data_IF_485281248906
#
_entry.id   IF_485281248906
#
_cell.length_a   1.000
_cell.length_b   1.000
_cell.length_c   1.000
_cell.angle_alpha   90.00
_cell.angle_beta   90.00
_cell.angle_gamma   90.00
#
_symmetry.space_group_name_H-M   'P 1'
#
loop_
_entity.id
_entity.type
_entity.pdbx_description
1 polymer ?
#
# COMPACT_ATOMS: atom_id res chain seq x y z
N UNK A 1 35.62 -6.98 -34.93
CA UNK A 1 33.97 -6.96 -34.38
C UNK A 1 34.30 -7.43 -32.33
N UNK A 2 33.68 -6.36 -31.62
CA UNK A 2 33.54 -6.73 -30.44
C UNK A 2 34.88 -6.57 -29.17
N UNK A 3 34.70 -5.20 -28.41
CA UNK A 3 35.79 -5.51 -27.16
C UNK A 3 34.65 -4.19 -26.64
N UNK A 4 33.59 -4.15 -26.48
CA UNK A 4 32.61 -3.60 -25.70
C UNK A 4 31.87 -4.26 -24.21
N UNK A 5 33.49 -4.61 -23.49
CA UNK A 5 32.92 -4.84 -22.06
C UNK A 5 34.71 -4.83 -21.46
N UNK A 6 34.94 -3.53 -21.07
CA UNK A 6 35.91 -3.49 -20.01
C UNK A 6 35.51 -1.99 -19.03
N UNK A 7 35.12 -0.96 -19.68
CA UNK A 7 34.83 0.31 -19.46
C UNK A 7 33.49 0.72 -17.89
N UNK A 8 32.82 -0.77 -18.00
CA UNK A 8 31.24 -0.39 -16.75
C UNK A 8 31.87 -0.83 -15.64
N UNK A 9 32.91 -1.53 -15.26
CA UNK A 9 33.22 -1.97 -13.96
C UNK A 9 34.29 -0.80 -13.38
N UNK A 10 35.59 0.05 -14.20
CA UNK A 10 36.48 0.86 -13.57
C UNK A 10 35.27 2.40 -13.60
N UNK A 11 34.02 2.48 -14.27
CA UNK A 11 33.12 3.83 -13.60
C UNK A 11 32.50 3.10 -12.41
N UNK A 12 31.86 2.01 -12.37
CA UNK A 12 31.23 1.74 -11.01
C UNK A 12 32.45 1.70 -9.72
N UNK A 13 33.68 1.07 -9.83
CA UNK A 13 34.86 1.29 -8.95
C UNK A 13 34.70 2.72 -8.57
N UNK A 14 34.83 4.15 -9.85
CA UNK A 14 34.98 5.52 -9.37
C UNK A 14 33.48 5.49 -9.12
N UNK A 15 32.93 5.51 -9.17
CA UNK A 15 31.34 6.18 -8.09
C UNK A 15 31.52 5.47 -6.57
N UNK A 16 31.90 3.93 -6.57
CA UNK A 16 32.06 3.81 -5.43
C UNK A 16 33.11 4.61 -4.35
N UNK A 17 34.14 5.39 -5.13
CA UNK A 17 35.17 5.97 -4.33
C UNK A 17 34.70 7.50 -3.61
N UNK A 18 33.92 7.50 -4.51
CA UNK A 18 33.44 9.75 -4.50
C UNK A 18 31.60 9.54 -3.70
N UNK A 19 30.95 8.37 -4.00
CA UNK A 19 29.82 8.83 -3.55
C UNK A 19 29.54 7.57 -2.60
N UNK A 20 28.87 7.30 -1.58
CA UNK A 20 28.28 6.53 -0.68
C UNK A 20 26.89 5.88 -1.11
N UNK A 21 26.70 4.70 -1.04
CA UNK A 21 25.31 4.23 -1.33
C UNK A 21 23.87 5.11 -0.44
N UNK A 22 24.05 6.12 0.31
CA UNK A 22 23.10 6.93 0.52
C UNK A 22 23.25 8.25 0.00
N UNK A 23 23.67 8.61 -1.11
CA UNK A 23 23.91 9.76 -1.53
C UNK A 23 24.72 11.07 -1.21
N UNK A 24 25.68 10.56 -0.02
CA UNK A 24 26.20 11.38 0.73
C UNK A 24 27.92 11.71 -0.21
N UNK A 25 28.15 12.45 0.02
CA UNK A 25 29.90 12.94 -0.96
C UNK A 25 30.86 12.23 -0.16
N UNK A 26 31.54 10.89 -0.84
CA UNK A 26 32.04 10.47 0.57
C UNK A 26 33.38 11.33 0.87
N UNK A 27 33.57 11.82 1.41
CA UNK A 27 34.01 12.46 2.43
C UNK A 27 35.93 11.63 2.56
N UNK A 28 36.12 10.15 2.19
CA UNK A 28 37.20 9.91 2.30
C UNK A 28 37.72 10.14 0.17
N UNK A 29 37.57 10.44 -0.59
CA UNK A 29 37.48 10.10 -1.77
C UNK A 29 38.48 11.65 -2.01
N UNK A 30 37.68 12.55 -1.32
CA UNK A 30 38.03 14.01 -1.09
C UNK A 30 39.85 14.39 -0.68
N UNK A 31 39.60 13.58 0.71
CA UNK A 31 40.72 13.11 1.71
C UNK A 31 41.85 12.74 0.54
N UNK A 32 41.29 11.15 -0.16
CA UNK A 32 42.53 10.35 -1.03
C UNK A 32 42.64 11.37 -2.42
N UNK A 33 42.31 12.33 -2.73
CA UNK A 33 42.46 13.28 -3.79
C UNK A 33 43.65 14.47 -3.19
N UNK A 34 43.10 15.25 -2.16
CA UNK A 34 44.43 15.85 -0.82
C UNK A 34 45.79 15.10 -1.15
N UNK A 35 45.49 13.47 -0.51
CA UNK A 35 46.35 13.07 -0.27
C UNK A 35 47.16 12.86 -1.16
N UNK A 36 46.68 12.39 -2.59
CA UNK A 36 47.51 12.23 -3.80
C UNK A 36 48.12 13.28 -4.55
N UNK A 37 47.94 14.33 -3.92
CA UNK A 37 48.58 15.92 -4.35
C UNK A 37 49.50 15.89 -3.50
N UNK A 38 49.43 15.67 -2.37
CA UNK A 38 50.63 16.15 -0.94
C UNK A 38 51.76 15.20 -1.20
N UNK A 39 51.33 13.81 -1.86
CA UNK A 39 52.18 12.85 -2.15
C UNK A 39 53.12 12.72 -3.88
N UNK A 40 52.47 13.37 -4.44
CA UNK A 40 53.35 13.75 -5.76
C UNK A 40 54.09 14.90 -5.07
N UNK A 41 53.68 16.05 -4.97
CA UNK A 41 55.03 17.31 -4.29
C UNK A 41 55.61 16.92 -3.17
N UNK A 42 55.95 15.47 -2.62
CA UNK A 42 56.24 14.72 -2.01
C UNK A 42 57.49 13.95 -2.67
N UNK A 43 56.80 13.36 -3.94
CA UNK A 43 58.02 12.56 -4.84
C UNK A 43 58.82 13.60 -5.53
N UNK A 44 58.12 14.41 -6.28
CA UNK A 44 58.89 15.23 -6.95
C UNK A 44 60.53 16.16 -6.58
N UNK A 45 59.84 16.64 -5.17
CA UNK A 45 61.04 17.14 -4.40
C UNK A 45 61.76 16.49 -4.07
N UNK A 46 61.58 15.07 -3.28
CA UNK A 46 62.63 13.70 -3.28
C UNK A 46 63.09 13.52 -4.62
N UNK A 47 62.68 13.38 -5.69
CA UNK A 47 63.46 12.85 -6.80
C UNK A 47 64.61 14.60 -7.44
N UNK A 48 64.06 15.65 -6.39
CA UNK A 48 65.23 16.49 -6.61
C UNK A 48 66.78 16.31 -5.71
N UNK A 49 66.46 16.37 -4.30
CA UNK A 49 67.28 15.87 -3.27
C UNK A 49 68.39 14.90 -3.92
N UNK A 50 67.96 14.01 -5.08
CA UNK A 50 68.40 12.97 -5.59
C UNK A 50 69.38 13.37 -6.96
N UNK A 51 68.49 14.26 -7.46
CA UNK A 51 69.34 14.97 -8.75
C UNK A 51 70.59 16.34 -8.46
N UNK A 52 69.88 16.84 -7.22
CA UNK A 52 70.87 18.00 -6.86
C UNK A 52 72.39 17.33 -6.14
N UNK A 53 72.96 16.46 -6.34
CA UNK A 53 74.07 16.17 -6.11
C UNK A 53 75.10 16.35 -7.26
N UNK A 54 74.26 16.96 -8.18
CA UNK A 54 75.17 18.00 -9.23
C UNK A 54 74.70 19.29 -9.41
N UNK A 55 74.69 20.06 -9.37
CA UNK A 55 74.63 21.51 -9.89
C UNK A 55 73.93 22.49 -9.66
N UNK A 56 74.56 24.07 -8.96
CA UNK A 56 74.28 24.99 -8.99
C UNK A 56 72.73 25.64 -8.94
N UNK A 57 73.33 26.86 -7.82
CA UNK A 57 72.78 27.83 -8.12
C UNK A 57 71.51 28.69 -9.07
N UNK A 58 70.16 28.58 -8.30
CA UNK A 58 69.27 29.53 -8.87
C UNK A 58 68.43 29.53 -7.67
N UNK A 59 67.93 31.21 -7.61
CA UNK A 59 66.88 31.60 -6.86
C UNK A 59 65.90 31.41 -5.67
N UNK A 60 67.00 30.27 -4.91
CA UNK A 60 65.83 29.22 -4.27
C UNK A 60 65.15 29.86 -3.01
N UNK A 61 63.63 30.24 -2.93
CA UNK A 61 63.00 30.19 -2.23
C UNK A 61 63.55 29.54 -0.64
N UNK A 62 62.96 29.91 0.58
CA UNK A 62 62.86 29.36 1.99
C UNK A 62 61.40 28.74 1.92
N UNK A 63 61.83 27.72 2.62
CA UNK A 63 60.58 26.86 2.66
C UNK A 63 59.47 27.08 3.26
N UNK A 64 59.33 28.53 4.04
CA UNK A 64 58.52 29.81 4.61
C UNK A 64 57.89 30.00 3.44
N UNK A 65 58.52 30.90 2.63
CA UNK A 65 57.56 31.53 1.61
C UNK A 65 57.65 30.61 0.52
N UNK A 66 58.25 29.92 0.29
CA UNK A 66 57.13 28.40 -0.71
C UNK A 66 55.86 27.79 -0.35
N UNK A 67 56.05 27.84 1.19
CA UNK A 67 54.43 27.09 1.89
C UNK A 67 53.87 28.14 1.62
N UNK A 68 54.12 29.47 2.03
CA UNK A 68 53.21 30.54 1.68
C UNK A 68 52.38 31.10 0.32
N UNK A 69 53.51 30.95 -0.51
CA UNK A 69 53.05 30.95 -1.99
C UNK A 69 52.18 29.79 -2.50
N UNK A 70 52.32 28.53 -1.92
CA UNK A 70 51.58 27.51 -2.14
C UNK A 70 49.81 27.52 -1.35
N UNK A 71 49.98 28.30 -0.05
CA UNK A 71 48.64 28.39 0.26
C UNK A 71 47.90 29.73 0.00
N UNK A 72 48.53 30.73 -0.96
CA UNK A 72 47.96 31.79 -1.45
C UNK A 72 47.18 31.58 -2.51
N UNK A 73 48.24 30.26 -3.59
CA UNK A 73 47.62 29.89 -4.99
C UNK A 73 46.32 28.83 -4.34
N UNK A 74 46.60 28.35 -3.41
CA UNK A 74 45.22 27.51 -3.10
C UNK A 74 44.21 28.20 -2.50
N UNK A 75 44.24 29.43 -1.47
CA UNK A 75 43.37 30.52 -1.51
C UNK A 75 42.54 31.29 -2.39
N UNK A 76 43.27 31.31 -3.49
CA UNK A 76 42.83 32.01 -4.93
C UNK A 76 41.83 30.78 -5.65
N UNK A 77 42.39 29.31 -5.58
CA UNK A 77 41.40 28.30 -5.74
C UNK A 77 39.98 28.68 -5.06
N UNK A 78 39.15 28.54 -5.29
CA UNK A 78 37.78 29.14 -4.49
C UNK A 78 36.76 27.11 -4.48
N UNK A 79 37.52 26.42 -4.28
CA UNK A 79 36.95 25.15 -4.02
C UNK A 79 37.25 23.86 -3.69
N UNK A 80 38.33 24.10 -3.04
CA UNK A 80 38.73 23.22 -1.69
C UNK A 80 37.92 22.86 -0.85
N UNK A 81 37.59 22.08 -0.37
CA UNK A 81 37.02 22.28 1.43
C UNK A 81 37.98 22.14 2.11
N UNK A 82 36.94 22.67 3.61
CA UNK A 82 38.03 22.81 4.74
C UNK A 82 38.91 21.31 5.10
N UNK A 83 38.24 20.32 4.79
CA UNK A 83 38.94 19.04 5.20
C UNK A 83 39.95 18.67 4.13
N UNK A 84 39.89 19.30 2.65
CA UNK A 84 41.21 19.28 1.95
C UNK A 84 42.15 20.14 2.32
N UNK A 85 41.80 21.40 3.04
CA UNK A 85 43.33 22.04 3.45
C UNK A 85 43.66 21.42 4.41
N UNK A 86 42.72 21.04 5.60
CA UNK A 86 43.66 20.54 6.28
C UNK A 86 44.22 19.39 6.26
N UNK A 87 44.43 18.52 5.18
CA UNK A 87 44.72 17.58 4.84
C UNK A 87 45.99 17.66 3.71
N UNK A 88 45.88 18.97 3.36
CA UNK A 88 46.93 19.08 2.41
C UNK A 88 47.56 20.28 3.37
N UNK A 89 47.41 20.78 4.80
CA UNK A 89 48.09 21.43 6.03
C UNK A 89 49.35 20.89 7.06
N UNK A 90 48.62 19.85 7.14
CA UNK A 90 49.44 18.42 7.53
C UNK A 90 50.41 17.81 7.38
N UNK A 91 50.20 16.96 5.33
CA UNK A 91 51.36 16.96 4.60
C UNK A 91 52.19 18.53 3.99
N UNK A 92 52.17 19.38 3.55
CA UNK A 92 52.71 20.47 3.23
C UNK A 92 53.84 21.06 4.85
N UNK A 93 53.15 20.99 5.91
CA UNK A 93 54.08 21.45 7.01
C UNK A 93 55.01 20.32 7.46
N UNK A 94 54.92 18.96 7.49
CA UNK A 94 55.30 18.02 7.89
C UNK A 94 56.34 17.74 6.68
N UNK A 95 56.20 18.22 5.47
CA UNK A 95 57.08 18.56 3.92
C UNK A 95 58.25 18.84 4.42
N UNK A 96 57.79 20.58 4.35
CA UNK A 96 58.77 21.65 4.54
C UNK A 96 59.68 21.89 5.63
N UNK A 97 59.09 21.11 6.61
CA UNK A 97 59.85 21.31 8.03
C UNK A 97 61.65 20.13 7.72
N UNK A 98 61.29 19.28 6.44
CA UNK A 98 62.61 18.70 6.32
C UNK A 98 63.25 18.91 4.96
N UNK A 99 62.98 20.03 4.06
CA UNK A 99 63.48 20.35 2.93
C UNK A 99 64.39 21.66 3.33
N UNK A 100 65.58 22.05 2.84
CA UNK A 100 66.28 23.19 3.47
C UNK A 100 66.42 24.45 1.99
N UNK A 101 65.38 23.51 0.97
CA UNK A 101 65.21 25.28 -0.23
C UNK A 101 64.44 24.25 -1.40
N UNK A 102 63.76 24.97 -1.63
CA UNK A 102 62.72 24.81 -3.00
C UNK A 102 62.82 25.94 -4.13
N UNK A 103 62.89 25.38 -5.50
CA UNK A 103 63.05 26.29 -6.95
C UNK A 103 62.00 26.71 -7.56
N UNK A 104 61.54 27.69 -7.80
CA UNK A 104 60.58 28.41 -8.93
C UNK A 104 60.25 26.89 -9.55
N UNK A 105 60.95 25.83 -10.73
CA UNK A 105 60.38 25.22 -11.39
C UNK A 105 59.77 24.23 -10.73
N UNK A 106 60.03 24.02 -9.41
CA UNK A 106 58.79 22.59 -8.68
C UNK A 106 57.91 23.66 -8.29
N UNK A 107 57.58 24.50 -8.01
CA UNK A 107 56.61 25.46 -7.45
C UNK A 107 55.83 25.14 -8.71
N UNK A 108 56.15 25.23 -10.02
CA UNK A 108 55.37 25.56 -11.26
C UNK A 108 54.60 24.35 -11.52
N UNK A 109 55.14 23.20 -11.17
CA UNK A 109 54.58 21.99 -11.32
C UNK A 109 53.68 21.40 -10.13
N UNK A 110 54.15 21.89 -8.85
CA UNK A 110 53.11 21.99 -8.30
C UNK A 110 52.05 22.83 -8.27
N UNK A 111 51.44 23.78 -9.02
CA UNK A 111 51.02 24.37 -9.42
C UNK A 111 50.15 23.82 -10.65
N UNK A 112 50.82 23.27 -11.72
CA UNK A 112 49.78 22.58 -12.72
C UNK A 112 49.10 21.13 -12.16
N UNK A 113 49.77 20.75 -11.00
CA UNK A 113 49.09 19.37 -10.64
C UNK A 113 48.00 19.90 -9.27
N UNK A 114 48.21 21.36 -8.75
CA UNK A 114 46.87 21.56 -8.25
C UNK A 114 45.67 21.17 -9.32
N UNK A 115 45.87 22.52 -9.95
CA UNK A 115 45.06 22.98 -11.19
C UNK A 115 44.83 21.98 -12.02
N UNK A 116 44.87 21.01 -12.19
CA UNK A 116 44.82 19.79 -12.68
C UNK A 116 43.86 18.93 -12.64
N UNK A 117 43.71 18.81 -11.03
CA UNK A 117 43.06 18.11 -10.49
C UNK A 117 42.20 19.04 -9.83
N UNK A 118 42.12 20.32 -9.37
CA UNK A 118 41.16 21.25 -9.15
C UNK A 118 40.29 21.06 -10.53
N UNK A 119 40.72 21.37 -12.35
CA UNK A 119 39.62 20.59 -12.78
C UNK A 119 38.60 19.52 -13.42
N UNK A 120 39.97 18.52 -12.82
CA UNK A 120 38.83 17.21 -12.82
C UNK A 120 38.16 17.08 -11.50
N UNK A 121 38.09 17.58 -10.60
CA UNK A 121 37.24 17.49 -9.16
C UNK A 121 35.87 18.86 -9.66
N UNK A 122 35.92 20.05 -10.55
CA UNK A 122 34.95 20.60 -10.73
C UNK A 122 34.21 19.74 -11.83
N UNK A 123 34.87 18.77 -12.54
CA UNK A 123 34.11 18.01 -14.01
C UNK A 123 33.22 17.36 -13.17
N UNK A 124 33.89 16.03 -12.35
CA UNK A 124 33.00 15.41 -11.34
C UNK A 124 31.71 16.21 -10.64
N UNK A 125 32.04 17.37 -9.90
CA UNK A 125 31.09 17.83 -9.47
C UNK A 125 29.77 18.12 -10.18
N UNK A 126 30.71 18.59 -11.61
CA UNK A 126 29.29 19.03 -12.33
C UNK A 126 28.72 17.67 -12.62
N UNK A 127 29.23 16.68 -13.13
CA UNK A 127 28.28 15.34 -13.85
C UNK A 127 27.68 14.94 -12.27
N UNK A 128 28.13 15.15 -11.48
CA UNK A 128 27.11 14.74 -10.12
C UNK A 128 26.09 15.39 -9.76
N UNK A 129 26.44 16.95 -9.99
CA UNK A 129 24.70 17.64 -9.94
C UNK A 129 23.97 17.26 -11.02
N UNK A 130 24.56 16.90 -12.41
CA UNK A 130 23.55 16.55 -13.67
C UNK A 130 22.78 15.43 -12.88
N UNK A 131 23.51 14.30 -12.74
CA UNK A 131 22.88 12.75 -12.07
C UNK A 131 21.82 13.32 -11.02
N UNK A 132 22.04 14.02 -9.50
CA UNK A 132 21.00 14.25 -8.88
C UNK A 132 19.75 15.13 -9.25
N UNK A 133 20.08 16.63 -9.94
CA UNK A 133 18.65 16.76 -11.07
C UNK A 133 18.04 16.10 -11.76
N UNK A 134 18.55 14.84 -12.65
CA UNK A 134 17.99 14.44 -13.21
C UNK A 134 17.49 13.63 -12.25
N UNK A 135 17.81 12.46 -11.19
CA UNK A 135 16.87 11.61 -10.42
C UNK A 135 15.97 12.50 -9.42
N UNK A 136 15.99 13.98 -9.11
CA UNK A 136 14.66 15.06 -8.35
C UNK A 136 13.54 15.09 -9.31
N UNK A 137 14.41 15.17 -10.70
CA UNK A 137 13.00 15.67 -11.93
C UNK A 137 12.37 14.29 -11.78
N UNK A 138 12.93 12.58 -12.38
CA UNK A 138 12.03 11.62 -11.87
C UNK A 138 11.46 10.77 -11.10
N UNK A 139 12.08 11.61 -9.66
CA UNK A 139 11.26 11.26 -8.95
C UNK A 139 10.15 12.14 -8.42
N UNK A 140 10.06 12.86 -8.95
CA UNK A 140 8.74 14.34 -8.75
C UNK A 140 7.94 13.67 -9.67
N UNK A 141 8.15 13.12 -10.71
CA UNK A 141 7.08 12.68 -12.26
C UNK A 141 6.77 11.79 -11.52
N UNK A 142 7.42 10.81 -11.13
CA UNK A 142 6.75 9.40 -10.36
C UNK A 142 5.99 9.68 -9.22
N UNK A 143 6.17 10.65 -8.28
CA UNK A 143 5.32 10.67 -7.06
C UNK A 143 4.08 11.77 -7.67
N UNK A 144 4.40 12.72 -8.74
CA UNK A 144 2.80 12.99 -8.97
C UNK A 144 2.20 11.62 -10.19
N UNK A 145 2.69 11.29 -10.47
CA UNK A 145 1.61 9.49 -11.10
C UNK A 145 1.07 8.72 -10.22
N UNK A 146 1.99 8.57 -8.86
CA UNK A 146 1.10 8.06 -8.10
C UNK A 146 0.34 8.45 -7.18
N UNK A 147 0.31 9.88 -6.85
CA UNK A 147 -0.28 10.84 -6.48
C UNK A 147 -1.92 10.98 -7.17
N UNK A 148 -2.21 10.99 -8.80
CA UNK A 148 -2.84 11.19 -9.74
C UNK A 148 -3.55 9.77 -9.66
N UNK A 149 -3.03 8.70 -9.42
CA UNK A 149 -3.55 6.98 -9.27
C UNK A 149 -4.39 7.08 -8.04
N UNK A 150 -3.66 7.63 -7.01
CA UNK A 150 -3.99 7.91 -5.69
C UNK A 150 -5.57 8.68 -5.21
N UNK A 151 -5.82 9.47 -6.31
CA UNK A 151 -7.06 10.43 -6.24
C UNK A 151 -8.37 9.83 -6.83
N UNK A 152 -7.79 8.71 -8.38
CA UNK A 152 -8.80 8.13 -8.94
C UNK A 152 -9.31 6.67 -8.45
N UNK A 153 -8.63 6.44 -7.56
CA UNK A 153 -8.66 5.41 -6.52
C UNK A 153 -10.14 6.10 -5.53
N UNK A 154 -9.82 7.07 -4.94
CA UNK A 154 -10.37 7.49 -4.17
C UNK A 154 -11.98 8.28 -5.13
N UNK A 155 -11.80 8.35 -5.89
CA UNK A 155 -13.18 8.47 -7.02
C UNK A 155 -13.98 7.02 -6.88
N UNK A 156 -13.47 5.73 -7.75
CA UNK A 156 -13.50 4.49 -7.62
C UNK A 156 -14.24 4.29 -6.24
N UNK A 157 -13.91 4.27 -5.25
CA UNK A 157 -14.27 4.01 -3.92
C UNK A 157 -15.28 5.05 -3.58
N UNK A 158 -15.69 5.85 -3.49
CA UNK A 158 -16.79 7.02 -3.11
C UNK A 158 -18.06 6.70 -4.44
N UNK A 159 -17.59 6.39 -5.66
CA UNK A 159 -19.00 5.56 -6.17
C UNK A 159 -19.18 4.43 -6.35
N UNK A 160 -18.03 4.08 -5.40
CA UNK A 160 -18.98 2.22 -5.42
C UNK A 160 -19.51 2.35 -3.93
N UNK A 161 -19.21 3.37 -2.98
CA UNK A 161 -20.08 3.25 -1.94
C UNK A 161 -21.03 3.87 -1.98
N UNK A 162 -21.34 5.11 -3.03
CA UNK A 162 -22.78 5.65 -3.65
C UNK A 162 -23.75 4.50 -4.25
N UNK A 163 -22.96 3.60 -4.94
CA UNK A 163 -23.59 2.46 -5.51
C UNK A 163 -24.93 1.33 -4.31
N UNK A 164 -23.60 1.32 -3.89
CA UNK A 164 -24.02 0.13 -2.75
C UNK A 164 -25.45 1.07 -1.65
N UNK A 165 -25.19 1.77 -0.86
CA UNK A 165 -26.40 2.28 -0.40
C UNK A 165 -27.55 3.00 -1.41
N UNK A 166 -27.42 3.02 -2.51
CA UNK A 166 -28.45 3.08 -3.26
C UNK A 166 -29.35 1.77 -3.59
N UNK A 167 -28.15 0.43 -3.89
CA UNK A 167 -28.77 -0.81 -4.04
C UNK A 167 -29.66 -1.06 -2.57
N UNK A 168 -28.93 -0.89 -1.75
CA UNK A 168 -29.22 -1.23 0.27
C UNK A 168 -30.44 -0.89 -0.15
N UNK A 169 -30.56 0.42 -0.30
CA UNK A 169 -32.18 1.64 -0.29
C UNK A 169 -33.13 0.60 -1.04
N UNK A 170 -33.05 0.37 -2.41
CA UNK A 170 -33.92 0.15 -3.34
C UNK A 170 -34.44 -1.58 -2.39
N UNK A 171 -33.59 -2.47 -2.11
CA UNK A 171 -33.55 -3.48 -1.59
C UNK A 171 -34.31 -4.06 -0.52
N UNK A 172 -34.26 -2.53 0.55
CA UNK A 172 -34.54 -2.35 1.43
C UNK A 172 -36.39 -2.12 1.45
N UNK A 173 -36.67 -1.23 0.67
CA UNK A 173 -37.91 -1.34 -0.19
C UNK A 173 -38.77 -2.23 -0.98
N UNK A 174 -37.95 -2.99 -1.22
CA UNK A 174 -38.41 -4.11 -2.20
C UNK A 174 -38.81 -5.29 -1.13
N UNK A 175 -38.11 -5.44 -0.44
CA UNK A 175 -37.98 -6.71 1.34
C UNK A 175 -39.44 -6.35 1.69
N UNK A 176 -39.40 -4.74 1.82
CA UNK A 176 -40.69 -4.07 2.78
C UNK A 176 -42.52 -4.46 2.02
N UNK A 177 -41.79 -4.17 0.82
CA UNK A 177 -43.12 -4.64 -0.12
C UNK A 177 -43.75 -5.94 -0.45
N UNK A 178 -42.64 -6.70 -0.50
CA UNK A 178 -43.06 -8.22 -0.24
C UNK A 178 -43.58 -8.84 1.15
N UNK A 179 -42.75 -8.13 1.93
CA UNK A 179 -43.33 -8.50 3.58
C UNK A 179 -44.84 -7.91 4.11
N UNK A 180 -45.10 -6.83 3.17
CA UNK A 180 -46.24 -6.08 3.46
C UNK A 180 -47.14 -7.21 2.06
N UNK A 181 -46.54 -7.37 1.11
CA UNK A 181 -47.77 -8.08 0.19
C UNK A 181 -48.05 -9.47 0.60
N UNK A 182 -47.17 -10.39 1.47
CA UNK A 182 -47.23 -11.62 2.26
C UNK A 182 -48.42 -11.63 3.05
N UNK A 183 -48.03 -10.68 4.23
CA UNK A 183 -48.97 -10.15 5.29
C UNK A 183 -50.52 -9.99 5.19
N UNK A 184 -50.75 -9.17 3.48
CA UNK A 184 -52.16 -8.84 3.05
C UNK A 184 -52.77 -10.38 2.52
N UNK A 185 -51.68 -11.13 1.50
CA UNK A 185 -52.67 -12.69 1.25
C UNK A 185 -52.32 -13.73 2.47
N UNK A 186 -51.54 -13.61 3.44
CA UNK A 186 -52.12 -14.24 4.50
C UNK A 186 -53.22 -13.54 5.30
N UNK A 187 -53.71 -12.61 5.24
CA UNK A 187 -54.99 -12.32 6.41
C UNK A 187 -55.97 -12.86 5.53
N UNK A 188 -56.38 -12.22 3.90
CA UNK A 188 -57.09 -12.92 3.17
C UNK A 188 -57.58 -13.95 2.90
N UNK A 189 -56.04 -14.94 3.09
CA UNK A 189 -56.75 -16.32 3.33
C UNK A 189 -57.10 -16.52 4.93
N UNK A 190 -56.76 -16.01 5.50
CA UNK A 190 -57.51 -16.26 7.00
C UNK A 190 -58.73 -16.11 6.91
N UNK A 191 -59.29 -14.93 6.66
CA UNK A 191 -60.52 -14.42 6.45
C UNK A 191 -61.25 -15.71 5.12
N UNK A 192 -60.83 -16.10 4.17
CA UNK A 192 -61.40 -16.56 3.43
C UNK A 192 -61.81 -18.78 4.14
N UNK A 193 -60.64 -18.83 5.04
CA UNK A 193 -60.62 -20.26 5.65
C UNK A 193 -62.15 -20.03 6.73
N UNK A 194 -61.66 -18.56 7.32
CA UNK A 194 -62.66 -18.58 8.26
C UNK A 194 -64.49 -18.54 7.90
N UNK A 195 -64.38 -17.95 6.80
CA UNK A 195 -65.72 -18.38 5.84
C UNK A 195 -65.45 -19.76 5.29
N UNK A 196 -65.01 -20.11 4.78
CA UNK A 196 -65.38 -21.50 4.55
C UNK A 196 -65.32 -22.95 5.53
N UNK A 197 -64.72 -22.51 7.11
CA UNK A 197 -65.27 -23.34 8.17
C UNK A 197 -66.36 -22.74 8.64
N UNK A 198 -67.03 -21.42 8.71
CA UNK A 198 -68.44 -21.23 8.51
C UNK A 198 -69.32 -21.90 8.08
N UNK A 199 -69.72 -21.70 7.14
CA UNK A 199 -70.03 -22.40 6.30
C UNK A 199 -70.95 -23.85 6.38
N UNK A 200 -69.38 -24.66 6.46
CA UNK A 200 -68.79 -26.14 6.49
C UNK A 200 -70.08 -26.22 7.92
N UNK A 201 -69.42 -25.37 8.66
CA UNK A 201 -70.38 -25.13 10.05
C UNK A 201 -71.77 -25.19 9.90
N UNK A 202 -72.29 -24.72 9.09
CA UNK A 202 -73.72 -24.09 9.20
C UNK A 202 -74.31 -25.33 8.45
N UNK A 203 -73.77 -26.01 7.48
CA UNK A 203 -74.12 -27.50 6.48
C UNK A 203 -73.91 -28.48 7.23
N UNK A 204 -73.17 -28.26 8.20
CA UNK A 204 -73.31 -29.84 8.93
C UNK A 204 -74.26 -29.69 10.02
N UNK A 205 -74.92 -28.47 10.73
CA UNK A 205 -75.86 -28.65 11.24
C UNK A 205 -77.15 -28.36 11.05
N UNK A 206 -77.36 -27.84 9.50
CA UNK A 206 -78.52 -28.13 9.04
C UNK A 206 -78.74 -29.60 8.66
N UNK A 207 -77.92 -30.20 8.06
CA UNK A 207 -78.03 -31.61 7.99
C UNK A 207 -78.43 -32.85 9.37
N UNK A 208 -77.42 -32.20 10.06
CA UNK A 208 -77.90 -32.57 11.96
C UNK A 208 -79.67 -32.31 12.08
N UNK A 209 -79.94 -31.33 11.56
CA UNK A 209 -81.28 -31.07 12.05
C UNK A 209 -82.07 -31.86 11.45
N UNK A 210 -82.08 -31.76 9.50
CA UNK A 210 -82.52 -33.12 9.06
C UNK A 210 -82.48 -34.47 9.37
N UNK A 211 -81.62 -34.73 10.06
CA UNK A 211 -81.09 -36.23 10.16
C UNK A 211 -82.15 -36.31 11.29
N UNK A 212 -82.10 -35.18 12.54
CA UNK A 212 -83.17 -35.89 13.64
C UNK A 212 -84.18 -35.44 13.22
N UNK A 213 -85.22 -34.53 12.17
CA UNK A 213 -86.14 -34.89 12.20
C UNK A 213 -86.78 -36.17 11.24
N UNK A 214 -86.03 -36.57 10.68
CA UNK A 214 -85.97 -37.95 10.33
C UNK A 214 -86.30 -39.12 11.37
N UNK A 215 -85.37 -38.80 12.43
CA UNK A 215 -85.06 -39.96 13.25
C UNK A 215 -86.96 -39.66 14.46
N UNK A 216 -87.27 -38.60 14.66
CA UNK A 216 -88.30 -38.26 15.34
C UNK A 216 -89.57 -38.87 14.39
N UNK A 217 -89.76 -38.30 13.30
CA UNK A 217 -90.90 -39.18 12.51
C UNK A 217 -90.64 -40.28 12.54
N UNK A 218 -89.56 -41.22 12.45
CA UNK A 218 -89.97 -42.66 12.54
C UNK A 218 -90.08 -43.23 13.65
N UNK A 219 -89.93 -42.48 14.88
CA UNK A 219 -89.90 -43.02 16.36
C UNK A 219 -91.00 -42.57 17.02
N UNK A 220 -91.99 -41.42 16.11
CA UNK A 220 -93.29 -41.59 16.16
C UNK A 220 -94.25 -42.72 15.78
N UNK A 221 -93.94 -43.19 14.37
CA UNK A 221 -94.52 -44.23 13.49
C UNK A 221 -93.99 -45.77 14.81
N UNK A 222 -93.39 -46.15 14.97
CA UNK A 222 -92.60 -47.32 15.70
C UNK A 222 -92.96 -47.55 16.82
N UNK A 223 -93.30 -46.59 17.67
CA UNK A 223 -93.75 -46.42 19.20
C UNK A 223 -95.05 -46.94 19.48
N UNK A 224 -95.47 -48.19 19.51
CA UNK A 224 -96.78 -48.14 20.16
C UNK A 224 -97.42 -47.68 21.13
N UNK A 225 -98.56 -46.91 21.01
CA UNK A 225 -99.01 -46.02 21.98
C UNK A 225 -99.23 -46.29 23.75
N UNK A 226 -99.09 -47.70 23.80
CA UNK A 226 -98.95 -48.41 25.21
C UNK A 226 -97.45 -48.59 25.66
N UNK A 227 -96.70 -47.75 25.43
CA UNK A 227 -95.10 -48.09 25.94
C UNK A 227 -94.43 -49.02 26.05
N UNK A 228 -94.44 -50.22 24.89
CA UNK A 228 -93.28 -50.79 24.55
C UNK A 228 -92.65 -50.35 23.59
N UNK A 229 -91.69 -50.07 23.40
CA UNK A 229 -90.91 -49.51 22.21
C UNK A 229 -90.48 -50.70 21.26
N UNK A 230 -90.78 -51.60 20.39
CA UNK A 230 -90.21 -52.53 19.48
C UNK A 230 -88.63 -51.84 18.75
N UNK A 231 -88.67 -50.43 18.73
CA UNK A 231 -87.62 -50.29 17.84
C UNK A 231 -87.66 -48.62 17.91
N UNK A 232 -86.87 -48.03 18.80
CA UNK A 232 -85.85 -46.72 18.87
C UNK A 232 -84.86 -46.14 17.90
N UNK A 233 -85.17 -44.78 17.51
CA UNK A 233 -83.97 -43.81 16.99
C UNK A 233 -83.38 -43.00 17.48
N UNK A 234 -82.08 -43.16 17.73
CA UNK A 234 -81.15 -42.45 18.16
C UNK A 234 -79.79 -42.39 17.75
N UNK A 235 -79.03 -41.44 18.83
CA UNK A 235 -77.86 -40.53 18.40
C UNK A 235 -76.70 -41.10 19.44
N UNK A 236 -75.45 -41.86 19.57
CA UNK A 236 -74.79 -42.15 20.53
C UNK A 236 -73.07 -41.93 19.84
N UNK A 237 -72.11 -41.70 20.72
CA UNK A 237 -71.08 -41.31 20.40
C UNK A 237 -70.58 -41.08 19.01
N UNK A 238 -71.28 -40.34 18.28
CA UNK A 238 -70.59 -40.13 16.88
C UNK A 238 -71.16 -40.11 15.85
N UNK A 239 -72.23 -41.26 16.39
CA UNK A 239 -73.20 -42.00 15.26
C UNK A 239 -74.44 -42.28 15.49
N UNK A 240 -75.17 -42.25 14.03
CA UNK A 240 -76.69 -42.47 14.70
C UNK A 240 -77.15 -43.75 14.52
N UNK A 241 -78.25 -44.13 15.05
CA UNK A 241 -78.50 -45.74 15.16
C UNK A 241 -79.76 -45.82 15.88
N UNK A 242 -80.01 -47.04 16.01
CA UNK A 242 -81.35 -47.48 16.67
C UNK A 242 -81.35 -48.82 17.89
N UNK A 243 -81.83 -48.58 18.34
CA UNK A 243 -81.99 -49.79 19.56
C UNK A 243 -83.41 -50.79 19.37
N UNK A 244 -83.11 -51.74 19.93
CA UNK A 244 -84.27 -53.22 19.62
C UNK A 244 -84.24 -53.21 20.62
N UNK A 245 -86.26 -53.19 21.35
CA UNK A 245 -86.57 -53.54 22.67
C UNK A 245 -85.99 -52.74 23.89
N UNK A 246 -85.42 -51.35 23.55
CA UNK A 246 -84.85 -50.09 24.52
C UNK A 246 -83.81 -50.74 24.90
N UNK A 247 -82.57 -51.94 24.56
CA UNK A 247 -81.71 -52.35 25.01
C UNK A 247 -80.52 -52.56 23.67
N UNK A 248 -79.20 -51.79 23.99
CA UNK A 248 -78.18 -51.75 22.55
C UNK A 248 -78.30 -51.05 21.53
N UNK A 249 -77.62 -49.93 21.70
CA UNK A 249 -77.23 -49.32 20.32
C UNK A 249 -76.73 -50.05 19.30
N UNK A 250 -77.44 -49.73 18.39
CA UNK A 250 -77.05 -50.30 17.07
C UNK A 250 -76.25 -49.19 15.62
N UNK A 251 -75.39 -49.19 15.45
CA UNK A 251 -74.94 -47.85 14.88
C UNK A 251 -75.33 -48.11 13.01
N UNK A 252 -75.73 -47.09 12.38
CA UNK A 252 -76.17 -47.69 11.09
C UNK A 252 -74.57 -47.02 10.27
#
# INVERSE_FOLDING_TARGET
MNKKLNTRGFSTQIKKIYVKEDNTLNRFALFLSGLAIALIILLLINFKNILNASHSNASELSSAEAIAEIYDYIDSLEGFSKEQRQALDSIIADYFNNCDSVSRDDLSVVYDLINAKYQTNNKEISVIRGDLESKFNSASSSDMEHYSELLQLVDELTNTVSQNQSIEKKDKENLSQAISNAQSTSLENDEKLRGDISDATTAAEEAHAKIWEAIEILNERTSDHDGQYEFDFGYQNGCYGYYVDGSDFKPF
#
